data_IF_400054702205
#
_entry.id   IF_400054702205
#
_cell.length_a   1.000
_cell.length_b   1.000
_cell.length_c   1.000
_cell.angle_alpha   90.00
_cell.angle_beta   90.00
_cell.angle_gamma   90.00
#
_symmetry.space_group_name_H-M   'P 1'
#
loop_
_entity.id
_entity.type
_entity.pdbx_description
1 polymer ?
#
# COMPACT_ATOMS: atom_id res chain seq x y z
N UNK A 1 34.35 -16.76 -21.63
CA UNK A 1 34.22 -16.32 -20.65
C UNK A 1 32.63 -16.11 -20.47
N UNK A 2 31.43 -16.69 -19.82
CA UNK A 2 30.11 -16.00 -20.38
C UNK A 2 30.10 -15.22 -18.78
N UNK A 3 29.53 -13.87 -19.51
CA UNK A 3 29.72 -12.77 -18.13
C UNK A 3 28.33 -13.24 -17.07
N UNK A 4 28.70 -13.60 -15.74
CA UNK A 4 28.26 -13.76 -14.45
C UNK A 4 27.30 -12.62 -14.39
N UNK A 5 25.95 -13.95 -14.16
CA UNK A 5 24.33 -13.04 -14.17
C UNK A 5 24.96 -12.60 -12.66
N UNK A 6 24.37 -11.51 -12.40
CA UNK A 6 24.46 -10.59 -11.61
C UNK A 6 23.17 -10.90 -10.94
N UNK A 7 22.82 -11.26 -9.82
CA UNK A 7 21.44 -10.74 -9.13
C UNK A 7 21.11 -9.52 -8.94
N UNK A 8 20.18 -8.50 -9.89
CA UNK A 8 20.01 -7.57 -9.07
C UNK A 8 19.22 -7.92 -7.97
N UNK A 9 19.71 -7.32 -6.63
CA UNK A 9 18.72 -6.94 -6.31
C UNK A 9 18.00 -6.19 -6.07
N UNK A 10 16.53 -6.18 -6.09
CA UNK A 10 15.31 -5.34 -7.41
C UNK A 10 15.15 -4.50 -5.78
N UNK A 11 15.50 -2.79 -6.27
CA UNK A 11 15.41 -1.83 -5.85
C UNK A 11 14.09 -1.22 -6.04
N UNK A 12 13.16 -1.08 -5.04
CA UNK A 12 11.76 -0.75 -5.49
C UNK A 12 11.23 0.95 -5.67
N UNK A 13 12.46 1.38 -5.48
CA UNK A 13 12.90 2.94 -5.71
C UNK A 13 11.85 3.20 -6.96
N UNK A 14 11.39 2.46 -7.77
CA UNK A 14 10.70 2.11 -8.55
C UNK A 14 8.72 2.30 -8.42
N UNK A 15 9.02 1.83 -7.25
CA UNK A 15 7.41 1.91 -6.69
C UNK A 15 6.87 3.18 -6.40
N UNK A 16 5.61 3.98 -6.14
CA UNK A 16 5.29 5.40 -6.19
C UNK A 16 3.65 4.48 -5.37
N UNK A 17 3.50 5.35 -4.44
CA UNK A 17 2.05 5.44 -4.14
C UNK A 17 1.18 6.73 -4.24
N UNK A 18 0.63 6.92 -4.93
CA UNK A 18 -0.56 8.54 -5.22
C UNK A 18 -1.84 7.95 -3.98
N UNK A 19 -1.87 8.60 -3.73
CA UNK A 19 -3.54 8.73 -3.10
C UNK A 19 -4.28 10.20 -3.60
N UNK A 20 -5.17 9.24 -4.27
CA UNK A 20 -6.65 10.27 -4.88
C UNK A 20 -8.01 10.71 -3.96
N UNK A 21 -8.73 11.19 -4.17
CA UNK A 21 -10.04 11.52 -3.50
C UNK A 21 -10.82 12.54 -4.63
N UNK A 22 -12.34 11.87 -4.97
CA UNK A 22 -12.94 12.72 -5.43
C UNK A 22 -13.64 13.82 -4.13
N UNK A 23 -13.60 14.74 -4.46
CA UNK A 23 -13.98 15.76 -3.33
C UNK A 23 -15.06 15.67 -2.46
N UNK A 24 -16.08 14.79 -2.97
CA UNK A 24 -17.24 14.17 -2.31
C UNK A 24 -17.74 13.13 -2.40
N UNK A 25 -16.71 12.12 -2.14
CA UNK A 25 -16.84 10.85 -2.30
C UNK A 25 -16.50 10.26 -0.78
N UNK A 26 -17.10 9.21 0.16
CA UNK A 26 -16.35 8.04 1.37
C UNK A 26 -15.74 7.36 0.44
N UNK A 27 -14.94 7.52 -0.35
CA UNK A 27 -13.90 6.67 -1.56
C UNK A 27 -12.61 7.19 -1.54
N UNK A 28 -11.80 6.79 -0.87
CA UNK A 28 -10.42 7.14 -1.22
C UNK A 28 -9.36 6.03 -2.54
N UNK A 29 -9.37 6.63 -3.51
CA UNK A 29 -8.29 5.93 -4.31
C UNK A 29 -7.02 5.76 -4.15
N UNK A 30 -6.19 4.59 -3.90
CA UNK A 30 -4.94 4.44 -3.54
C UNK A 30 -4.42 3.47 -4.46
N UNK A 31 -2.83 4.38 -5.54
CA UNK A 31 -2.95 3.80 -6.48
C UNK A 31 -1.17 3.28 -6.53
N UNK A 32 -0.71 1.70 -6.85
CA UNK A 32 0.53 1.89 -6.59
C UNK A 32 0.62 2.10 -7.81
N UNK A 33 1.82 2.66 -8.18
CA UNK A 33 2.64 2.48 -9.59
C UNK A 33 3.82 2.23 -9.49
N UNK A 34 4.16 1.47 -11.23
CA UNK A 34 5.73 0.42 -11.35
C UNK A 34 6.10 2.07 -12.17
N UNK A 35 7.39 2.16 -11.95
CA UNK A 35 8.04 3.06 -12.89
C UNK A 35 8.87 2.81 -13.57
N UNK A 36 9.30 1.66 -13.35
CA UNK A 36 10.27 0.28 -14.25
C UNK A 36 9.83 0.09 -15.83
N UNK A 37 10.82 -0.20 -16.12
CA UNK A 37 10.97 -0.35 -17.67
C UNK A 37 10.67 -1.57 -18.02
N UNK A 38 11.21 -2.65 -17.03
CA UNK A 38 12.16 -4.24 -17.04
C UNK A 38 10.77 -4.78 -15.82
N UNK A 39 11.04 -4.34 -14.54
CA UNK A 39 10.84 -4.78 -13.63
C UNK A 39 9.43 -5.37 -13.52
N UNK A 40 9.14 -6.63 -12.79
CA UNK A 40 7.43 -6.70 -12.59
C UNK A 40 7.91 -6.79 -10.67
N UNK A 41 6.78 -6.27 -9.98
CA UNK A 41 7.19 -6.32 -8.67
C UNK A 41 5.47 -6.91 -8.47
N UNK A 42 5.26 -7.97 -7.59
CA UNK A 42 4.41 -7.99 -6.59
C UNK A 42 4.48 -7.59 -5.41
N UNK A 43 3.13 -7.15 -4.44
CA UNK A 43 2.97 -7.04 -3.38
C UNK A 43 1.87 -7.67 -2.56
N UNK A 44 2.70 -8.18 -1.49
CA UNK A 44 1.81 -8.31 -0.14
C UNK A 44 0.43 -7.12 0.43
N UNK A 45 -0.41 -7.15 0.18
CA UNK A 45 -1.44 -6.09 0.39
C UNK A 45 -1.42 -6.14 1.99
N UNK A 46 -1.16 -6.43 2.56
CA UNK A 46 -1.67 -6.77 4.25
C UNK A 46 -0.63 -5.62 4.86
N UNK A 47 -1.70 -5.05 5.46
CA UNK A 47 -1.21 -3.41 6.42
C UNK A 47 -0.46 -2.91 5.95
N UNK A 48 -0.62 -3.01 4.35
CA UNK A 48 -0.35 -1.89 3.35
C UNK A 48 -1.75 -0.82 3.01
N UNK A 49 -1.55 0.63 2.74
CA UNK A 49 -2.52 1.40 1.89
C UNK A 49 -3.31 0.18 1.12
N UNK A 50 -3.17 -0.56 0.30
CA UNK A 50 -4.21 -1.60 -0.66
C UNK A 50 -5.01 -2.27 0.25
N UNK A 51 -5.03 -2.12 1.62
CA UNK A 51 -5.46 -3.52 2.62
C UNK A 51 -6.97 -2.90 2.66
N UNK A 52 -7.99 -3.45 2.04
CA UNK A 52 -9.22 -3.36 3.12
C UNK A 52 -10.02 -2.95 3.90
N UNK A 53 -8.73 -2.69 5.24
CA UNK A 53 -9.03 -2.16 6.50
C UNK A 53 -7.73 -1.29 6.58
N UNK A 54 -7.06 -0.77 5.75
CA UNK A 54 -5.67 0.04 5.70
C UNK A 54 -6.38 0.87 6.89
N UNK A 55 -7.24 1.87 6.75
CA UNK A 55 -7.96 2.73 7.47
C UNK A 55 -7.52 2.39 9.27
N UNK A 56 -8.25 1.14 9.57
CA UNK A 56 -8.53 0.56 10.89
C UNK A 56 -7.06 0.17 11.23
N UNK A 57 -6.42 -0.36 10.33
CA UNK A 57 -5.04 -0.55 10.76
C UNK A 57 -4.03 0.33 10.97
N UNK A 58 -4.21 1.16 10.39
CA UNK A 58 -3.10 2.44 10.63
C UNK A 58 -2.01 2.67 9.49
N UNK A 59 -2.38 1.91 8.86
CA UNK A 59 -1.58 2.17 7.21
C UNK A 59 -1.78 3.08 6.72
N UNK A 60 -3.09 3.75 6.44
CA UNK A 60 -3.32 4.93 6.08
C UNK A 60 -3.78 5.79 7.05
N UNK A 61 -3.43 7.26 7.97
CA UNK A 61 -3.67 7.92 8.44
C UNK A 61 -4.14 9.39 8.54
N UNK A 62 -5.34 10.02 9.25
CA UNK A 62 -6.05 11.34 9.16
C UNK A 62 -5.31 12.40 9.80
N UNK A 63 -5.16 13.71 9.37
CA UNK A 63 -5.19 14.59 10.12
C UNK A 63 -5.59 16.10 9.63
N UNK A 64 -6.34 16.55 10.98
CA UNK A 64 -7.30 17.52 10.34
C UNK A 64 -6.24 18.90 9.92
N UNK A 65 -6.06 19.53 9.09
CA UNK A 65 -5.64 20.43 8.04
C UNK A 65 -5.58 21.67 8.67
N UNK A 66 -6.72 22.14 9.61
CA UNK A 66 -6.94 23.17 9.80
C UNK A 66 -6.47 23.84 11.38
N UNK A 67 -6.26 22.55 12.34
CA UNK A 67 -5.69 22.28 13.56
C UNK A 67 -4.14 21.39 13.48
N UNK A 68 -4.40 20.35 12.71
CA UNK A 68 -3.19 19.75 12.14
C UNK A 68 -3.41 18.60 13.26
N UNK A 69 -4.14 18.13 14.19
CA UNK A 69 -4.66 17.67 15.11
C UNK A 69 -4.52 16.36 14.30
N UNK A 70 -3.82 14.92 14.45
CA UNK A 70 -4.15 13.52 14.39
C UNK A 70 -5.70 13.06 14.83
N UNK A 71 -6.28 12.50 13.13
CA UNK A 71 -7.36 12.11 13.98
C UNK A 71 -7.47 10.41 13.99
N UNK A 72 -6.92 9.68 15.67
CA UNK A 72 -6.61 8.43 15.85
C UNK A 72 -7.58 7.88 15.59
N UNK A 73 -7.57 6.33 14.66
CA UNK A 73 -7.86 5.05 14.33
C UNK A 73 -7.64 4.22 15.50
N UNK A 74 -8.92 3.32 15.38
CA UNK A 74 -9.09 1.97 16.30
C UNK A 74 -7.52 1.18 16.51
N UNK A 75 -6.16 1.07 15.44
CA UNK A 75 -5.52 0.97 15.51
C UNK A 75 -5.58 -0.86 15.89
N UNK A 76 -6.42 -1.46 15.18
CA UNK A 76 -7.05 -2.53 15.08
C UNK A 76 -5.73 -3.86 15.02
N UNK A 77 -5.97 -4.59 15.07
CA UNK A 77 -5.05 -5.99 15.22
C UNK A 77 -5.48 -7.21 14.81
N UNK A 78 -6.15 -7.46 13.32
CA UNK A 78 -6.33 -8.43 12.57
C UNK A 78 -5.34 -9.94 12.54
N UNK A 79 -6.11 -10.41 12.92
CA UNK A 79 -5.38 -12.10 13.23
C UNK A 79 -5.99 -12.64 11.96
N UNK A 80 -4.73 -12.84 10.83
CA UNK A 80 -4.52 -13.56 9.33
C UNK A 80 -4.38 -15.20 9.49
N UNK A 81 -5.54 -15.59 8.59
CA UNK A 81 -4.94 -17.13 8.43
C UNK A 81 -4.03 -17.57 7.85
N UNK A 82 -2.82 -17.90 8.30
CA UNK A 82 -1.77 -18.00 7.03
C UNK A 82 -1.49 -19.61 6.60
N UNK A 83 -1.02 -19.98 5.13
CA UNK A 83 -0.30 -18.09 4.35
C UNK A 83 -1.68 -17.66 4.12
N UNK A 84 -0.76 -16.28 3.60
CA UNK A 84 -1.51 -15.55 2.86
C UNK A 84 -2.35 -15.94 1.63
N UNK A 85 -3.54 -16.01 1.28
CA UNK A 85 -4.47 -16.18 0.01
C UNK A 85 -3.37 -15.47 -1.36
N UNK A 86 -3.21 -16.10 -2.23
CA UNK A 86 -2.86 -15.46 -3.13
C UNK A 86 -3.39 -14.28 -4.26
N UNK A 87 -4.44 -14.61 -3.97
CA UNK A 87 -5.38 -12.88 -4.55
C UNK A 87 -4.80 -11.79 -3.01
N UNK A 88 -4.52 -11.96 -1.98
CA UNK A 88 -3.95 -11.24 -1.36
C UNK A 88 -2.11 -10.26 -1.84
N UNK A 89 -1.99 -10.90 -2.81
CA UNK A 89 -0.77 -10.39 -3.97
C UNK A 89 -1.25 -10.04 -4.89
N UNK A 90 -0.36 -8.64 -5.26
CA UNK A 90 -1.00 -8.05 -6.14
C UNK A 90 -0.11 -7.27 -7.18
N UNK A 91 0.54 -7.81 -8.43
CA UNK A 91 1.13 -7.86 -9.22
C UNK A 91 0.64 -6.52 -10.17
N UNK A 92 2.05 -5.85 -10.12
CA UNK A 92 2.10 -4.33 -10.58
C UNK A 92 3.49 -4.54 -11.92
N UNK A 93 2.81 -4.35 -13.14
CA UNK A 93 3.95 -5.07 -14.14
C UNK A 93 4.33 -3.62 -14.63
N UNK A 94 5.85 -3.45 -15.18
CA UNK A 94 6.07 -2.63 -15.70
C UNK A 94 5.40 -1.44 -16.47
N UNK A 95 5.83 0.19 -16.03
CA UNK A 95 4.85 1.17 -16.57
C UNK A 95 3.42 0.85 -16.23
N UNK A 96 3.05 0.36 -14.88
CA UNK A 96 1.66 -0.12 -14.91
C UNK A 96 1.06 0.66 -13.75
N UNK A 97 -0.38 0.39 -13.58
CA UNK A 97 -0.38 0.90 -11.88
C UNK A 97 -1.69 -0.05 -11.09
N UNK A 98 -1.67 -0.34 -10.63
CA UNK A 98 -2.65 -0.67 -9.69
C UNK A 98 -3.33 -0.05 -8.44
N UNK A 99 -4.79 0.12 -8.50
CA UNK A 99 -5.04 1.02 -8.13
C UNK A 99 -6.86 0.55 -6.78
N UNK A 100 -6.72 0.53 -6.13
CA UNK A 100 -7.85 -0.06 -5.19
C UNK A 100 -8.56 1.31 -4.00
N UNK A 101 -10.00 1.37 -4.08
CA UNK A 101 -10.86 2.02 -3.32
C UNK A 101 -10.84 1.96 -2.27
N UNK A 102 -10.67 2.69 -0.84
CA UNK A 102 -10.39 2.78 0.48
C UNK A 102 -12.06 3.46 1.00
N UNK A 103 -12.51 2.58 2.02
CA UNK A 103 -13.80 3.53 2.30
C UNK A 103 -13.40 3.86 3.53
N UNK A 104 -13.98 5.46 3.42
CA UNK A 104 -14.27 6.35 4.34
C UNK A 104 -15.02 6.58 4.96
N UNK A 105 -16.51 6.07 5.02
CA UNK A 105 -17.42 5.80 5.29
C UNK A 105 -17.67 4.86 7.12
N UNK A 106 -16.32 5.17 7.37
CA UNK A 106 -16.65 4.01 8.88
C UNK A 106 -16.96 4.95 10.03
N UNK A 107 -17.29 3.93 10.88
CA UNK A 107 -17.99 4.64 12.11
C UNK A 107 -17.49 5.76 12.87
N UNK A 108 -16.04 5.90 12.93
CA UNK A 108 -14.70 6.45 13.54
C UNK A 108 -14.16 7.66 12.72
N UNK A 109 -14.60 7.80 11.74
CA UNK A 109 -14.26 8.94 10.54
C UNK A 109 -14.71 10.09 10.74
N UNK A 110 -14.29 11.68 10.92
CA UNK A 110 -15.11 12.35 10.75
C UNK A 110 -15.82 12.26 9.75
N UNK A 111 -17.51 13.24 9.85
CA UNK A 111 -18.38 13.76 8.71
C UNK A 111 -18.92 15.21 9.45
N UNK A 112 -17.97 15.72 9.40
CA UNK A 112 -17.94 17.32 9.71
C UNK A 112 -18.17 18.19 8.80
N UNK A 113 -17.90 17.96 7.33
CA UNK A 113 -17.55 18.92 6.32
C UNK A 113 -16.31 20.15 6.51
N UNK A 114 -14.97 19.17 7.32
CA UNK A 114 -14.02 19.14 7.26
C UNK A 114 -12.90 18.98 6.36
N UNK A 115 -11.93 19.32 6.09
CA UNK A 115 -10.76 19.07 5.34
C UNK A 115 -9.74 18.51 6.08
N UNK A 116 -9.62 16.70 5.62
CA UNK A 116 -8.47 16.12 6.10
C UNK A 116 -7.05 15.72 5.64
N UNK A 117 -6.03 15.37 5.62
CA UNK A 117 -4.63 14.96 5.44
C UNK A 117 -5.06 13.65 5.34
N UNK A 118 -4.84 12.92 4.38
CA UNK A 118 -4.66 11.19 4.27
C UNK A 118 -3.49 10.95 3.70
N UNK A 119 -2.51 10.31 4.42
CA UNK A 119 -1.04 9.50 4.44
C UNK A 119 -1.10 8.16 4.59
N UNK A 120 0.23 7.61 3.66
CA UNK A 120 0.69 5.82 3.88
C UNK A 120 1.31 6.42 5.45
N UNK A 121 1.29 5.15 6.05
CA UNK A 121 1.94 5.09 6.88
C UNK A 121 2.68 3.53 7.42
N UNK A 122 3.13 3.19 7.84
CA UNK A 122 3.90 1.72 7.88
C UNK A 122 5.12 1.16 7.06
N UNK A 123 5.59 -0.01 7.68
CA UNK A 123 6.24 -1.12 6.61
C UNK A 123 5.73 -2.10 5.92
N UNK A 124 5.42 -2.71 4.49
CA UNK A 124 5.52 -3.20 4.04
C UNK A 124 5.74 -4.79 4.19
N UNK A 125 4.71 -5.59 4.15
CA UNK A 125 5.63 -7.13 4.86
C UNK A 125 6.33 -7.56 3.53
N UNK A 126 6.19 -7.65 2.77
CA UNK A 126 6.65 -8.49 1.32
C UNK A 126 6.27 -7.85 0.51
N UNK A 127 7.41 -7.66 -0.72
CA UNK A 127 7.32 -7.11 -2.03
C UNK A 127 8.44 -8.08 -2.48
N UNK A 128 8.04 -8.75 -3.95
CA UNK A 128 8.91 -9.66 -4.80
C UNK A 128 9.22 -8.72 -5.94
N UNK A 129 10.72 -8.68 -6.26
CA UNK A 129 10.39 -8.62 -7.83
C UNK A 129 10.31 -9.44 -8.84
N UNK A 130 9.41 -10.08 -8.73
CA UNK A 130 9.15 -11.15 -9.70
C UNK A 130 7.33 -11.41 -10.05
N UNK A 131 6.87 -11.99 -10.84
CA UNK A 131 5.56 -11.72 -11.24
C UNK A 131 5.15 -12.81 -10.23
N UNK A 132 3.62 -12.67 -9.54
CA UNK A 132 2.88 -12.86 -8.54
C UNK A 132 2.98 -14.83 -9.02
N UNK A 133 2.69 -15.23 -9.94
CA UNK A 133 2.78 -16.82 -10.18
C UNK A 133 4.07 -17.63 -10.12
N UNK A 134 5.41 -16.45 -9.95
CA UNK A 134 6.75 -17.05 -9.68
C UNK A 134 6.75 -17.26 -8.17
N UNK A 135 6.06 -16.43 -7.40
CA UNK A 135 6.21 -16.76 -5.59
C UNK A 135 5.65 -17.81 -5.52
N UNK A 136 6.59 -18.81 -4.75
CA UNK A 136 6.30 -19.96 -4.60
C UNK A 136 5.87 -20.00 -2.80
N UNK A 137 5.02 -20.81 -2.77
CA UNK A 137 4.27 -21.22 -1.65
C UNK A 137 5.09 -20.48 -0.19
N UNK A 138 6.05 -21.46 -0.34
CA UNK A 138 7.21 -21.00 0.75
C UNK A 138 7.46 -19.73 0.73
N UNK A 139 7.65 -18.64 -0.17
CA UNK A 139 8.12 -17.61 -0.04
C UNK A 139 7.08 -16.69 0.42
N UNK A 140 5.47 -17.27 -0.48
CA UNK A 140 4.66 -16.90 0.36
C UNK A 140 4.29 -16.85 2.15
N UNK A 141 4.32 -18.18 2.26
CA UNK A 141 4.01 -18.94 3.79
C UNK A 141 5.08 -17.79 4.66
N UNK A 142 6.49 -17.71 4.19
CA UNK A 142 7.41 -16.73 4.92
C UNK A 142 7.52 -15.36 5.04
N UNK A 143 6.15 -14.95 3.77
CA UNK A 143 6.09 -13.39 3.76
C UNK A 143 7.46 -12.85 3.41
N UNK A 144 8.41 -13.75 2.73
CA UNK A 144 9.75 -13.51 2.40
C UNK A 144 10.17 -12.39 1.05
N UNK A 145 9.90 -11.40 1.00
CA UNK A 145 9.57 -10.71 -0.59
C UNK A 145 11.74 -11.03 -0.88
N UNK A 146 12.06 -10.34 -1.68
CA UNK A 146 12.96 -9.81 -2.20
C UNK A 146 13.34 -9.00 -1.54
N UNK A 147 12.55 -7.97 -1.19
CA UNK A 147 13.42 -6.41 -0.65
C UNK A 147 12.49 -6.11 1.01
N UNK A 148 13.68 -6.02 1.85
CA UNK A 148 13.45 -5.19 3.47
C UNK A 148 13.08 -3.91 2.97
N UNK A 149 11.61 -3.51 2.28
CA UNK A 149 11.45 -2.29 1.72
C UNK A 149 10.98 -1.10 3.19
N UNK A 150 11.18 -1.53 4.13
CA UNK A 150 11.01 -0.37 5.25
C UNK A 150 10.87 0.66 5.76
N UNK A 151 11.21 1.21 4.18
CA UNK A 151 11.54 2.84 4.47
C UNK A 151 11.11 3.66 3.35
N UNK A 152 11.41 3.10 2.41
CA UNK A 152 11.96 4.23 1.02
C UNK A 152 10.62 4.70 -0.22
N UNK A 153 9.67 3.61 0.16
CA UNK A 153 8.32 3.78 -0.97
C UNK A 153 7.83 5.54 -0.25
N UNK A 154 7.82 6.59 -1.78
CA UNK A 154 7.46 7.58 -2.11
C UNK A 154 6.06 7.86 -1.71
N UNK A 155 5.26 7.78 -0.94
CA UNK A 155 4.13 8.21 -0.67
C UNK A 155 3.61 9.60 -0.78
N UNK A 156 2.44 10.11 -1.82
CA UNK A 156 2.40 11.10 -2.15
C UNK A 156 0.80 11.52 -0.59
N UNK A 157 0.77 12.39 -0.20
CA UNK A 157 -0.42 12.84 0.62
C UNK A 157 -1.98 13.22 -0.30
N UNK A 158 -3.18 12.74 0.21
CA UNK A 158 -4.35 13.82 -0.19
C UNK A 158 -4.92 14.58 0.65
N UNK A 159 -5.76 15.41 0.38
CA UNK A 159 -6.55 16.81 0.90
C UNK A 159 -8.13 15.89 0.67
N UNK A 160 -8.76 15.70 2.07
CA UNK A 160 -10.50 15.21 1.41
C UNK A 160 -11.24 16.03 2.51
N UNK A 161 -12.08 16.50 1.58
CA UNK A 161 -12.89 16.98 2.51
C UNK A 161 -14.52 15.82 2.69
N UNK A 162 -14.43 15.24 4.38
CA UNK A 162 -15.47 14.40 4.97
C UNK A 162 -16.78 15.25 5.02
N UNK A 163 -17.93 14.86 4.48
CA UNK A 163 -19.01 14.88 4.60
C UNK A 163 -20.04 14.13 5.05
#
# INVERSE_FOLDING_TARGET
MAPSSAHEQGSTQDLKIRISSDSSSSVLKVTIENKSSTQTYSVLTWDTPLDPQAMNLGALTLEDVESGDAIPGPGMKINRQMPPPRDAVVEVRPQSTTTRDVNLGLPWIPSDGKVYRIQTQGSWKAVWAKPAAQISDKDLEKMAGDSHLSKDIHSESAEIKLE
#
